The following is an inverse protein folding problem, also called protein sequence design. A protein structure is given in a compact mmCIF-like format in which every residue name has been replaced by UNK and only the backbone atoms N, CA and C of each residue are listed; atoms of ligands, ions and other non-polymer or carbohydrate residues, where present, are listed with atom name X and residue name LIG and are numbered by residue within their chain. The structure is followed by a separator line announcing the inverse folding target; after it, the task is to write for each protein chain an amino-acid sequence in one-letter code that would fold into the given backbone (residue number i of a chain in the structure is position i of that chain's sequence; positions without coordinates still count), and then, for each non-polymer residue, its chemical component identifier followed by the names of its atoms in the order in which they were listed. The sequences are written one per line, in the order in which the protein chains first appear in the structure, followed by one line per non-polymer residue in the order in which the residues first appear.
data_IF_918975481204
#
_entry.id   IF_918975481204
#
_cell.length_a   1.000
_cell.length_b   1.000
_cell.length_c   1.000
_cell.angle_alpha   90.00
_cell.angle_beta   90.00
_cell.angle_gamma   90.00
#
_symmetry.space_group_name_H-M   'P 1'
#
loop_
_entity.id
_entity.type
_entity.pdbx_description
1 polymer ?
#
# COMPACT_ATOMS: atom_id res chain seq x y z
N UNK A 1 26.13 26.89 -56.59
CA UNK A 1 24.67 26.21 -55.83
C UNK A 1 25.15 25.57 -54.79
N UNK A 2 25.99 26.49 -54.01
CA UNK A 2 26.41 25.83 -52.38
C UNK A 2 26.25 27.27 -51.51
N UNK A 3 25.43 27.88 -51.39
CA UNK A 3 24.67 28.86 -50.65
C UNK A 3 23.26 28.82 -49.89
N UNK A 4 22.95 27.70 -50.56
CA UNK A 4 21.09 27.45 -49.97
C UNK A 4 21.07 26.16 -49.01
N UNK A 5 22.30 25.56 -48.63
CA UNK A 5 22.39 24.21 -47.71
C UNK A 5 22.24 25.22 -46.71
N UNK A 6 23.62 26.05 -45.81
CA UNK A 6 23.96 26.12 -44.81
C UNK A 6 22.28 26.75 -43.90
N UNK A 7 21.59 27.53 -44.77
CA UNK A 7 20.71 28.80 -44.12
C UNK A 7 19.33 27.38 -43.70
N UNK A 8 19.38 26.33 -44.60
CA UNK A 8 18.25 25.62 -44.07
C UNK A 8 18.55 24.50 -43.38
N UNK A 9 19.89 24.37 -43.04
CA UNK A 9 20.59 23.45 -41.54
C UNK A 9 20.79 24.84 -40.31
N UNK A 10 20.69 26.09 -40.30
CA UNK A 10 20.76 26.97 -39.03
C UNK A 10 18.89 27.06 -38.57
N UNK A 11 18.54 26.94 -40.04
CA UNK A 11 16.78 27.15 -39.73
C UNK A 11 16.39 25.78 -38.75
N UNK A 12 16.98 24.61 -39.40
CA UNK A 12 16.52 23.33 -38.38
C UNK A 12 17.02 23.82 -37.39
N UNK A 13 18.40 24.04 -36.67
CA UNK A 13 19.00 24.03 -35.55
C UNK A 13 18.42 24.58 -34.70
N UNK A 14 17.82 26.32 -35.29
CA UNK A 14 17.14 27.42 -34.74
C UNK A 14 15.99 26.99 -34.37
N UNK A 15 15.23 25.70 -34.86
CA UNK A 15 13.84 25.57 -34.73
C UNK A 15 13.72 24.49 -33.42
N UNK A 16 14.67 23.70 -33.48
CA UNK A 16 15.05 22.83 -32.43
C UNK A 16 15.61 23.53 -30.84
N UNK A 17 16.19 24.42 -31.05
CA UNK A 17 16.26 25.32 -30.03
C UNK A 17 15.45 26.15 -29.35
N UNK A 18 14.58 26.37 -29.53
CA UNK A 18 13.24 27.14 -28.95
C UNK A 18 11.72 26.72 -29.29
N UNK A 19 11.59 25.44 -28.91
CA UNK A 19 10.38 24.70 -28.43
C UNK A 19 10.04 25.37 -27.17
N UNK A 20 9.44 26.58 -27.00
CA UNK A 20 8.97 27.18 -25.81
C UNK A 20 7.78 26.43 -25.60
N UNK A 21 7.98 25.52 -24.57
CA UNK A 21 7.14 24.68 -23.90
C UNK A 21 6.26 25.56 -22.89
N UNK A 22 5.12 25.65 -23.36
CA UNK A 22 4.44 26.65 -22.37
C UNK A 22 4.03 25.82 -20.83
N UNK A 23 4.33 25.58 -20.21
CA UNK A 23 3.77 24.83 -18.96
C UNK A 23 2.92 25.44 -18.34
N UNK A 24 1.42 24.85 -18.20
CA UNK A 24 0.24 24.79 -18.22
C UNK A 24 -0.43 24.20 -17.05
N UNK A 25 -0.69 24.88 -15.82
CA UNK A 25 -1.59 23.84 -14.94
C UNK A 25 -2.49 23.48 -15.16
N UNK A 26 -3.27 22.19 -14.59
CA UNK A 26 -4.59 21.59 -14.94
C UNK A 26 -4.74 21.76 -13.52
N UNK A 27 -5.99 22.52 -13.28
CA UNK A 27 -6.94 23.19 -12.33
C UNK A 27 -7.46 21.81 -11.31
N UNK A 28 -8.05 21.31 -12.37
CA UNK A 28 -8.68 19.94 -11.62
C UNK A 28 -8.20 18.47 -11.30
N UNK A 29 -7.09 18.67 -11.40
CA UNK A 29 -5.86 17.32 -11.07
C UNK A 29 -5.19 18.27 -9.99
N UNK A 30 -4.97 19.06 -9.83
CA UNK A 30 -4.68 19.90 -8.45
C UNK A 30 -5.72 19.99 -7.70
N UNK A 31 -6.96 20.23 -7.83
CA UNK A 31 -8.20 19.86 -7.09
C UNK A 31 -8.28 18.44 -6.69
N UNK A 32 -7.73 17.36 -7.02
CA UNK A 32 -7.95 15.88 -6.45
C UNK A 32 -7.05 15.91 -5.38
N UNK A 33 -5.59 16.51 -5.63
CA UNK A 33 -4.29 16.48 -4.97
C UNK A 33 -4.93 16.74 -3.35
N UNK A 34 -5.89 18.21 -3.53
CA UNK A 34 -5.89 18.78 -2.50
C UNK A 34 -6.84 18.11 -1.65
N UNK A 35 -7.87 17.86 -2.52
CA UNK A 35 -9.28 16.74 -2.02
C UNK A 35 -8.45 15.72 -1.50
N UNK A 36 -7.60 14.82 -1.54
CA UNK A 36 -6.66 13.78 -1.21
C UNK A 36 -6.31 14.03 -0.01
N UNK A 37 -5.57 15.15 0.25
CA UNK A 37 -5.06 15.68 1.29
C UNK A 37 -5.77 15.63 2.34
N UNK A 38 -7.19 16.38 1.68
CA UNK A 38 -7.76 17.08 3.03
C UNK A 38 -8.91 15.74 3.54
N UNK A 39 -9.31 14.56 2.71
CA UNK A 39 -9.88 13.47 3.20
C UNK A 39 -8.32 12.52 3.86
N UNK A 40 -7.83 12.65 3.76
CA UNK A 40 -6.90 11.41 4.50
C UNK A 40 -6.53 12.63 5.96
N UNK A 41 -6.48 13.95 6.14
CA UNK A 41 -6.47 14.75 7.44
C UNK A 41 -7.23 14.15 7.94
N UNK A 42 -8.74 14.49 7.64
CA UNK A 42 -10.66 14.39 8.16
C UNK A 42 -10.12 12.49 8.14
N UNK A 43 -9.86 11.50 7.99
CA UNK A 43 -9.76 10.15 7.71
C UNK A 43 -8.19 10.56 9.73
N UNK A 44 -7.77 10.96 9.83
CA UNK A 44 -6.71 11.08 10.97
C UNK A 44 -7.75 11.80 12.10
N UNK A 45 -8.37 12.71 11.89
CA UNK A 45 -8.77 12.77 12.81
C UNK A 45 -10.06 11.86 13.44
N UNK A 46 -11.16 11.04 12.46
CA UNK A 46 -11.79 10.09 12.84
C UNK A 46 -11.18 8.77 13.12
N UNK A 47 -9.67 8.62 12.69
CA UNK A 47 -9.18 7.67 13.75
C UNK A 47 -8.55 7.81 14.73
N UNK A 48 -8.39 9.43 15.25
CA UNK A 48 -8.36 9.52 16.47
C UNK A 48 -9.14 9.28 17.53
N UNK A 49 -10.33 10.33 17.07
CA UNK A 49 -11.48 10.23 17.89
C UNK A 49 -12.29 8.10 18.34
N UNK A 50 -12.17 7.63 17.15
CA UNK A 50 -12.61 6.41 17.52
C UNK A 50 -11.09 5.77 18.54
N UNK A 51 -10.09 6.14 18.45
CA UNK A 51 -9.03 5.57 19.50
C UNK A 51 -9.26 5.84 20.39
N UNK A 52 -9.66 7.75 20.60
CA UNK A 52 -9.77 8.04 21.88
C UNK A 52 -10.87 7.26 23.20
N UNK A 53 -11.76 6.91 22.15
CA UNK A 53 -13.04 6.09 22.87
C UNK A 53 -15.01 7.28 22.86
N UNK A 54 -15.57 6.89 24.00
CA UNK A 54 -16.76 7.26 23.51
C UNK A 54 -16.26 8.94 23.62
N UNK A 55 -17.55 9.67 22.74
CA UNK A 55 -17.40 10.79 22.44
C UNK A 55 -18.43 10.91 21.29
N UNK A 56 -18.78 12.12 20.64
CA UNK A 56 -19.98 12.52 20.40
C UNK A 56 -20.37 11.80 19.14
N UNK A 57 -19.24 11.05 18.44
CA UNK A 57 -19.59 10.63 17.07
C UNK A 57 -19.35 8.95 17.87
N UNK A 58 -18.50 8.84 18.51
CA UNK A 58 -18.12 7.04 19.00
C UNK A 58 -18.37 6.44 20.39
N UNK A 59 -19.08 5.24 20.24
CA UNK A 59 -19.61 5.14 21.68
C UNK A 59 -18.31 4.30 22.10
N UNK A 60 -17.67 3.83 21.48
CA UNK A 60 -16.56 2.52 22.07
C UNK A 60 -15.24 2.77 21.70
N UNK A 61 -13.90 2.38 22.30
CA UNK A 61 -12.89 2.72 21.77
C UNK A 61 -13.10 1.68 20.60
N UNK A 62 -12.09 1.68 19.35
CA UNK A 62 -11.68 0.44 17.98
C UNK A 62 -10.78 -0.74 19.07
N UNK A 63 -10.10 -0.70 19.48
CA UNK A 63 -9.89 -1.68 20.01
C UNK A 63 -10.33 -2.25 21.28
N UNK A 64 -11.26 -1.62 22.50
CA UNK A 64 -11.87 -2.58 22.99
C UNK A 64 -12.68 -3.24 22.50
N UNK A 65 -13.41 -3.25 20.98
CA UNK A 65 -14.23 -4.07 19.86
C UNK A 65 -13.27 -4.97 19.85
N UNK A 66 -12.35 -5.23 19.60
CA UNK A 66 -11.61 -5.91 19.62
C UNK A 66 -10.81 -7.27 20.34
N UNK A 67 -10.74 -6.51 21.71
CA UNK A 67 -10.58 -6.86 22.72
C UNK A 67 -11.66 -7.87 23.19
N UNK A 68 -13.20 -7.67 23.40
CA UNK A 68 -14.54 -8.21 23.63
C UNK A 68 -14.29 -9.47 22.23
N UNK A 69 -14.09 -9.25 20.72
CA UNK A 69 -14.24 -9.98 20.06
C UNK A 69 -12.79 -11.09 19.78
N UNK A 70 -11.92 -11.57 20.54
CA UNK A 70 -10.88 -12.64 20.55
C UNK A 70 -10.71 -13.61 19.67
N UNK A 71 -9.91 -13.79 18.85
CA UNK A 71 -9.92 -15.24 18.40
C UNK A 71 -8.71 -15.75 18.21
N UNK A 72 -8.03 -16.80 17.83
CA UNK A 72 -7.27 -17.54 17.98
C UNK A 72 -5.74 -16.81 16.41
N UNK A 73 -6.85 -15.77 16.08
CA UNK A 73 -5.58 -15.32 14.69
C UNK A 73 -5.57 -13.82 15.38
N UNK A 74 -6.40 -13.22 16.26
CA UNK A 74 -6.33 -11.61 17.14
C UNK A 74 -4.89 -11.45 16.89
N UNK A 75 -4.06 -10.60 16.68
CA UNK A 75 -2.84 -10.45 17.14
C UNK A 75 -2.66 -9.65 18.78
N UNK A 76 -1.57 -9.06 19.36
CA UNK A 76 -1.11 -8.52 20.20
C UNK A 76 -1.56 -7.25 20.54
N UNK A 77 -2.03 -6.33 21.40
CA UNK A 77 -2.43 -4.76 21.01
C UNK A 77 -1.50 -3.99 20.47
N UNK A 78 -0.19 -4.07 20.86
CA UNK A 78 0.97 -3.69 20.30
C UNK A 78 0.90 -3.47 18.76
N UNK A 79 0.50 -4.40 18.15
CA UNK A 79 0.80 -4.59 16.86
C UNK A 79 -0.09 -3.97 15.91
N UNK A 80 -1.13 -3.25 16.71
CA UNK A 80 -1.94 -2.48 15.84
C UNK A 80 -1.21 -0.86 16.05
N UNK A 81 0.10 -0.94 16.58
CA UNK A 81 0.62 0.35 16.11
C UNK A 81 1.17 0.40 15.02
N UNK A 82 1.20 -0.47 14.16
CA UNK A 82 1.60 -0.28 12.47
C UNK A 82 0.68 0.65 11.61
N UNK A 83 -0.69 1.28 12.60
CA UNK A 83 -1.32 2.37 11.83
C UNK A 83 -0.57 3.63 11.57
N UNK A 84 0.31 3.87 13.11
CA UNK A 84 1.19 4.91 12.72
C UNK A 84 2.46 4.89 11.70
N UNK A 85 3.01 3.92 11.58
CA UNK A 85 3.62 3.96 10.38
C UNK A 85 3.08 4.07 9.06
N UNK A 86 1.61 3.64 9.15
CA UNK A 86 0.61 3.23 7.77
C UNK A 86 0.72 4.78 7.31
N UNK A 87 -0.16 5.61 8.30
CA UNK A 87 0.03 6.91 8.62
C UNK A 87 0.96 8.48 8.02
N UNK A 88 2.08 7.71 8.52
CA UNK A 88 3.29 8.49 8.14
C UNK A 88 3.53 8.17 6.49
N UNK A 89 3.86 7.38 6.35
CA UNK A 89 4.03 6.66 4.46
C UNK A 89 2.81 7.23 3.74
N UNK A 90 1.59 7.21 4.62
CA UNK A 90 0.46 8.05 3.63
C UNK A 90 0.67 9.55 3.47
N UNK A 91 0.92 10.10 4.94
CA UNK A 91 1.88 11.56 4.83
C UNK A 91 2.60 12.01 3.79
N UNK A 92 3.62 11.32 3.76
CA UNK A 92 5.39 11.25 2.88
C UNK A 92 4.87 11.12 1.38
N UNK A 93 4.02 10.21 0.56
CA UNK A 93 3.81 9.99 -0.54
C UNK A 93 2.57 10.79 -0.94
N UNK A 94 1.67 11.84 -0.14
CA UNK A 94 0.69 13.03 -0.73
C UNK A 94 1.37 14.32 -0.50
N UNK A 95 2.77 14.08 0.38
CA UNK A 95 3.42 15.47 0.42
C UNK A 95 4.53 15.43 -1.16
N UNK A 96 4.76 13.93 -1.20
CA UNK A 96 5.57 13.56 -2.45
C UNK A 96 4.90 14.57 -3.98
N UNK A 97 3.42 13.90 -3.81
CA UNK A 97 2.18 14.04 -5.12
C UNK A 97 2.17 15.79 -4.67
N UNK A 98 2.34 16.71 -3.63
CA UNK A 98 1.85 17.94 -3.83
C UNK A 98 3.27 18.98 -4.19
N UNK A 99 4.32 17.88 -4.19
CA UNK A 99 5.65 18.83 -4.45
C UNK A 99 5.97 18.71 -6.05
N UNK A 100 4.94 17.45 -6.39
CA UNK A 100 4.98 17.43 -7.88
C UNK A 100 4.78 18.58 -8.67
N UNK A 101 3.75 18.99 -8.06
CA UNK A 101 3.09 20.25 -8.57
C UNK A 101 4.41 21.65 -8.95
N UNK A 102 4.98 22.07 -8.42
CA UNK A 102 5.48 22.95 -8.29
C UNK A 102 7.07 22.59 -9.02
N UNK A 103 7.08 21.08 -9.56
CA UNK A 103 8.47 20.69 -10.36
C UNK A 103 7.90 20.64 -11.84
N UNK A 104 9.24 20.51 -12.06
CA UNK A 104 8.84 20.93 -13.93
C UNK A 104 10.40 19.49 -14.66
N UNK A 105 9.82 18.83 -15.63
CA UNK A 105 10.23 17.54 -16.34
C UNK A 105 10.38 18.54 -17.57
N UNK A 106 11.07 17.62 -18.68
CA UNK A 106 11.40 18.46 -19.70
C UNK A 106 9.76 18.97 -20.67
N UNK A 107 9.12 18.30 -20.69
CA UNK A 107 7.93 18.04 -21.43
C UNK A 107 6.72 19.00 -20.71
N UNK A 108 6.45 19.22 -19.53
CA UNK A 108 6.07 19.36 -18.38
C UNK A 108 5.95 19.64 -17.07
N UNK A 109 4.99 19.81 -16.45
CA UNK A 109 5.28 19.77 -14.61
C UNK A 109 5.09 18.20 -14.15
N UNK A 110 5.92 17.57 -13.49
CA UNK A 110 6.07 16.58 -12.93
C UNK A 110 4.92 15.22 -12.27
N UNK A 111 3.67 16.26 -12.40
CA UNK A 111 2.21 15.70 -11.63
C UNK A 111 1.29 15.73 -13.01
N UNK A 112 2.20 15.97 -14.21
CA UNK A 112 1.76 15.87 -15.87
C UNK A 112 2.19 14.25 -16.66
N UNK A 113 3.53 15.62 -16.69
CA UNK A 113 4.52 14.11 -17.42
C UNK A 113 5.95 13.95 -16.48
N UNK A 114 6.47 12.66 -15.91
CA UNK A 114 5.49 11.73 -16.27
C UNK A 114 4.21 11.44 -15.52
N UNK A 115 3.29 10.57 -15.99
CA UNK A 115 2.06 10.68 -15.45
C UNK A 115 2.44 9.23 -14.37
N UNK A 116 3.00 8.96 -13.70
CA UNK A 116 3.27 8.21 -12.64
C UNK A 116 1.84 8.45 -11.57
N UNK A 117 1.95 9.11 -11.06
CA UNK A 117 0.56 9.18 -10.30
C UNK A 117 -0.60 10.17 -10.93
N UNK A 118 -0.99 9.12 -11.78
CA UNK A 118 -2.30 9.32 -12.28
C UNK A 118 -3.40 9.73 -11.85
N UNK A 119 -4.29 10.18 -12.26
CA UNK A 119 -5.49 11.27 -11.58
C UNK A 119 -6.26 10.39 -10.88
N UNK A 120 -6.44 9.20 -11.42
CA UNK A 120 -7.62 7.80 -11.03
C UNK A 120 -6.72 7.72 -9.84
N UNK A 121 -5.52 7.54 -9.32
CA UNK A 121 -4.79 6.88 -8.16
C UNK A 121 -5.63 7.76 -6.92
N UNK A 122 -5.55 9.35 -7.17
CA UNK A 122 -6.29 10.30 -6.10
C UNK A 122 -7.24 9.85 -6.07
N UNK A 123 -8.56 9.66 -6.92
CA UNK A 123 -9.79 9.55 -6.93
C UNK A 123 -10.11 7.63 -6.31
N UNK A 124 -9.34 6.89 -6.40
CA UNK A 124 -9.16 5.41 -5.19
C UNK A 124 -9.15 5.92 -4.30
N UNK A 125 -7.58 6.43 -3.78
CA UNK A 125 -7.39 7.33 -2.38
C UNK A 125 -8.52 7.72 -2.02
N UNK A 126 -9.19 8.63 -2.13
CA UNK A 126 -10.05 9.67 -1.76
C UNK A 126 -11.08 8.67 -1.64
N UNK A 127 -12.04 7.66 -2.47
CA UNK A 127 -12.49 6.68 -2.17
C UNK A 127 -12.25 6.03 -0.58
N UNK A 128 -11.03 5.36 -0.97
CA UNK A 128 -10.73 4.55 0.64
C UNK A 128 -10.31 5.62 1.81
N UNK A 129 -10.34 6.47 1.83
CA UNK A 129 -10.24 7.66 3.02
C UNK A 129 -11.73 7.51 3.15
N UNK A 130 -13.06 7.47 2.52
CA UNK A 130 -14.30 7.24 3.11
C UNK A 130 -14.42 6.07 3.37
N UNK A 131 -14.08 5.13 2.97
CA UNK A 131 -14.23 3.86 3.17
C UNK A 131 -13.71 3.91 4.30
N UNK A 132 -12.47 4.13 5.19
CA UNK A 132 -11.53 3.76 6.37
C UNK A 132 -12.81 4.60 7.20
N UNK A 133 -13.35 5.85 7.20
CA UNK A 133 -14.27 6.37 8.31
C UNK A 133 -15.39 5.39 8.14
N UNK A 134 -16.19 4.96 6.95
CA UNK A 134 -17.05 4.33 7.24
C UNK A 134 -16.97 3.00 7.60
N UNK A 135 -16.11 2.35 7.43
CA UNK A 135 -15.22 1.16 8.45
C UNK A 135 -15.33 1.88 9.88
N UNK A 136 -15.16 2.71 10.46
CA UNK A 136 -14.99 3.07 11.96
C UNK A 136 -16.19 3.06 12.53
N UNK A 137 -17.25 4.04 11.79
CA UNK A 137 -18.24 3.55 12.34
C UNK A 137 -19.22 2.26 12.59
N UNK A 138 -19.10 1.41 11.30
CA UNK A 138 -19.50 0.04 11.13
C UNK A 138 -18.99 -0.70 12.11
N UNK A 139 -17.53 -0.39 12.69
CA UNK A 139 -16.77 -1.29 13.58
C UNK A 139 -17.20 -0.83 15.17
N UNK A 140 -17.64 0.48 15.49
CA UNK A 140 -18.09 1.18 16.78
C UNK A 140 -19.79 0.53 16.79
N UNK A 141 -20.58 0.37 15.51
CA UNK A 141 -21.87 -0.58 15.96
C UNK A 141 -22.10 -1.76 16.04
N UNK A 142 -20.43 -2.50 15.67
CA UNK A 142 -20.53 -3.70 15.77
C UNK A 142 -21.18 -4.94 14.68
N UNK A 143 -21.39 -3.68 13.58
CA UNK A 143 -21.77 -4.28 12.20
C UNK A 143 -20.72 -4.85 11.16
N UNK A 144 -20.24 -6.33 12.46
CA UNK A 144 -19.41 -6.82 11.59
C UNK A 144 -19.33 -7.16 10.09
N UNK A 145 -20.38 -7.76 9.73
CA UNK A 145 -20.58 -7.96 8.44
C UNK A 145 -20.42 -6.75 7.36
N UNK A 146 -20.95 -5.70 7.50
CA UNK A 146 -21.15 -4.38 6.64
C UNK A 146 -19.37 -3.82 7.05
N UNK A 147 -19.07 -3.70 8.33
CA UNK A 147 -17.42 -3.90 8.34
C UNK A 147 -16.25 -4.69 7.20
N UNK A 148 -16.62 -5.98 7.76
CA UNK A 148 -15.75 -6.95 6.72
C UNK A 148 -15.80 -6.31 4.97
N UNK A 149 -17.37 -6.30 4.76
CA UNK A 149 -17.42 -6.22 3.65
C UNK A 149 -16.16 -4.41 3.03
N UNK A 150 -16.77 -3.30 3.57
CA UNK A 150 -15.97 -2.25 3.65
C UNK A 150 -14.86 -2.34 3.74
N UNK A 151 -13.69 -3.22 4.85
CA UNK A 151 -12.73 -3.12 4.93
C UNK A 151 -11.77 -3.94 3.63
N UNK A 152 -12.76 -5.14 3.22
CA UNK A 152 -12.27 -5.61 2.04
C UNK A 152 -12.72 -4.88 0.44
N UNK A 153 -13.07 -3.94 0.32
CA UNK A 153 -13.16 -2.50 -0.70
C UNK A 153 -12.31 -2.01 -0.36
N UNK A 154 -11.48 -1.26 1.24
CA UNK A 154 -10.51 -0.97 1.10
C UNK A 154 -9.21 -1.47 0.60
N UNK A 155 -9.21 -2.32 0.96
CA UNK A 155 -8.00 -3.40 0.36
C UNK A 155 -8.05 -3.02 -1.04
N UNK A 156 -8.98 -3.28 -1.75
CA UNK A 156 -8.99 -3.51 -3.52
C UNK A 156 -8.89 -1.57 -3.74
N UNK A 157 -9.22 -0.27 -2.95
CA UNK A 157 -8.67 0.75 -3.59
C UNK A 157 -7.32 1.03 -3.13
N UNK A 158 -7.06 0.07 -2.33
CA UNK A 158 -5.41 0.41 -2.62
C UNK A 158 -4.46 -0.31 -3.39
N UNK A 159 -4.48 -1.61 -3.32
CA UNK A 159 -3.77 -2.56 -4.10
C UNK A 159 -4.71 -2.26 -6.02
N UNK A 160 -5.19 -1.32 -6.44
CA UNK A 160 -5.67 -1.65 -7.27
C UNK A 160 -4.15 -0.16 -7.89
N UNK A 161 -4.37 0.74 -6.95
CA UNK A 161 -3.45 2.30 -7.35
C UNK A 161 -2.30 1.52 -7.38
N UNK A 162 -1.86 0.36 -6.30
CA UNK A 162 -0.35 0.10 -6.06
C UNK A 162 -0.05 -0.54 -7.74
N UNK A 163 -0.61 -1.81 -8.41
CA UNK A 163 -0.33 -2.31 -9.47
C UNK A 163 -0.64 -1.43 -10.76
N UNK A 164 -1.50 0.16 -10.80
CA UNK A 164 -0.88 0.90 -11.91
C UNK A 164 -0.11 1.99 -11.91
N UNK A 165 0.53 2.20 -10.23
CA UNK A 165 1.81 3.06 -10.45
C UNK A 165 2.65 2.30 -10.35
N UNK A 166 3.07 0.72 -10.11
CA UNK A 166 4.04 0.12 -10.68
C UNK A 166 4.28 -0.26 -11.89
N UNK A 167 2.83 -0.55 -12.82
CA UNK A 167 2.95 -0.21 -14.38
C UNK A 167 3.30 1.10 -15.27
N UNK A 168 2.95 2.14 -14.51
CA UNK A 168 3.41 3.38 -14.95
C UNK A 168 4.41 3.95 -14.44
N UNK A 169 5.19 3.32 -13.74
CA UNK A 169 6.80 3.68 -13.59
C UNK A 169 7.68 2.77 -14.61
N UNK A 170 7.49 1.74 -14.75
CA UNK A 170 8.22 0.95 -15.78
C UNK A 170 8.08 1.89 -17.00
N UNK A 171 7.17 2.17 -17.59
CA UNK A 171 6.35 2.38 -18.80
C UNK A 171 7.04 4.03 -18.98
N UNK A 172 7.48 4.51 -17.32
CA UNK A 172 7.57 6.18 -17.81
C UNK A 172 9.04 6.23 -17.30
N UNK A 173 10.01 4.96 -17.16
CA UNK A 173 11.37 5.58 -16.35
C UNK A 173 12.24 6.31 -17.41
N UNK A 174 11.81 6.00 -18.44
CA UNK A 174 12.68 7.07 -19.75
C UNK A 174 12.18 7.90 -19.40
N UNK A 175 11.35 8.60 -19.75
CA UNK A 175 10.92 10.18 -19.45
C UNK A 175 11.66 10.50 -18.25
N UNK A 176 11.70 9.56 -16.75
CA UNK A 176 12.55 10.43 -15.55
C UNK A 176 13.84 10.55 -15.90
N UNK A 177 14.67 9.56 -16.95
CA UNK A 177 15.54 9.89 -16.84
C UNK A 177 16.39 11.04 -17.62
N UNK A 178 15.52 10.90 -18.95
CA UNK A 178 15.90 11.88 -20.28
C UNK A 178 15.02 13.69 -19.85
N UNK A 179 14.53 13.43 -18.48
CA UNK A 179 14.11 14.99 -17.43
C UNK A 179 15.17 15.28 -16.47
N UNK A 180 16.09 14.78 -16.23
CA UNK A 180 16.95 14.92 -15.09
C UNK A 180 16.23 14.22 -13.95
N UNK A 181 15.02 13.99 -13.95
CA UNK A 181 14.39 13.23 -12.60
C UNK A 181 14.39 12.58 -11.86
N UNK A 182 16.08 11.48 -11.90
CA UNK A 182 15.98 10.10 -12.05
C UNK A 182 15.70 9.92 -10.05
N UNK A 183 16.09 11.09 -9.52
CA UNK A 183 15.56 10.83 -7.93
C UNK A 183 13.95 10.57 -7.58
N UNK A 184 13.41 10.75 -8.68
CA UNK A 184 11.93 10.88 -8.52
C UNK A 184 11.70 9.30 -9.06
N UNK A 185 12.34 8.41 -9.41
CA UNK A 185 12.14 7.12 -9.31
C UNK A 185 12.17 6.72 -8.23
N UNK A 186 13.13 6.70 -7.59
CA UNK A 186 13.51 6.42 -6.20
C UNK A 186 12.68 6.91 -5.27
N UNK A 187 12.40 7.78 -5.31
CA UNK A 187 11.15 8.71 -4.50
C UNK A 187 9.45 7.68 -5.03
N UNK A 188 8.89 7.49 -5.84
CA UNK A 188 7.91 7.09 -5.85
C UNK A 188 7.96 5.54 -5.38
N UNK A 189 9.62 4.52 -5.53
CA UNK A 189 9.40 3.51 -4.91
C UNK A 189 9.69 3.27 -3.72
N UNK A 190 9.74 4.03 -2.74
CA UNK A 190 10.02 4.54 -1.91
C UNK A 190 8.99 5.14 -0.47
N UNK A 191 8.20 5.90 -1.52
CA UNK A 191 7.02 6.87 -0.62
C UNK A 191 5.73 6.09 -1.09
N UNK A 192 5.34 5.86 -2.30
CA UNK A 192 4.51 5.49 -3.40
C UNK A 192 4.52 3.73 -2.93
N UNK A 193 5.02 3.18 -3.56
CA UNK A 193 4.90 1.91 -3.92
C UNK A 193 5.12 1.13 -2.72
N UNK A 194 6.48 1.37 -1.66
CA UNK A 194 6.40 0.44 -0.33
C UNK A 194 5.16 1.25 0.74
N UNK A 195 4.88 2.35 0.60
CA UNK A 195 3.84 3.23 1.46
C UNK A 195 2.55 2.74 0.61
N UNK A 196 1.93 2.15 -0.41
CA UNK A 196 0.90 1.49 -0.73
C UNK A 196 1.02 -0.18 -0.38
N UNK A 197 1.79 -0.55 -0.42
CA UNK A 197 2.40 -1.83 -0.22
C UNK A 197 2.16 -1.99 1.17
N UNK A 198 2.87 -1.31 1.90
CA UNK A 198 2.43 -1.24 3.71
C UNK A 198 1.07 -1.37 3.95
N UNK A 199 0.40 -0.31 3.42
CA UNK A 199 -0.92 -0.37 3.84
C UNK A 199 -1.88 -1.01 2.88
N UNK A 200 -1.89 -1.85 2.24
CA UNK A 200 -2.36 -3.37 1.44
C UNK A 200 -2.20 -4.47 2.26
N UNK A 201 -1.14 -4.76 2.60
CA UNK A 201 -0.78 -5.64 3.42
C UNK A 201 -1.35 -5.65 4.63
N UNK A 202 -1.61 -4.82 5.33
CA UNK A 202 -2.13 -4.72 6.46
C UNK A 202 -3.52 -4.54 6.31
N UNK A 203 -4.06 -3.95 5.64
CA UNK A 203 -5.58 -4.19 5.31
C UNK A 203 -6.12 -5.68 4.61
N UNK A 204 -4.97 -6.72 4.51
CA UNK A 204 -5.21 -7.62 3.99
C UNK A 204 -5.72 -8.52 5.00
N UNK A 205 -4.55 -8.67 6.22
CA UNK A 205 -4.74 -9.18 7.19
C UNK A 205 -5.96 -8.26 8.38
N UNK A 206 -6.27 -7.07 8.32
CA UNK A 206 -6.85 -7.28 8.91
C UNK A 206 -8.55 -7.53 8.11
N UNK A 207 -8.99 -7.56 7.28
CA UNK A 207 -9.48 -8.17 6.92
C UNK A 207 -10.08 -9.66 6.61
N UNK A 208 -8.76 -10.27 6.73
CA UNK A 208 -9.26 -11.92 7.37
C UNK A 208 -9.22 -11.95 9.22
N UNK A 209 -8.84 -10.70 9.53
CA UNK A 209 -9.20 -10.75 11.24
C UNK A 209 -10.67 -10.41 11.37
N UNK A 210 -11.23 -9.70 10.22
CA UNK A 210 -12.72 -9.08 10.44
C UNK A 210 -13.66 -10.25 10.20
N UNK A 211 -13.13 -11.26 8.91
CA UNK A 211 -13.61 -12.10 8.55
C UNK A 211 -13.48 -13.69 9.53
N UNK A 212 -13.11 -13.74 10.70
CA UNK A 212 -12.98 -14.24 11.73
C UNK A 212 -13.65 -14.09 12.52
N UNK A 213 -13.43 -12.79 12.62
CA UNK A 213 -14.48 -12.21 13.56
C UNK A 213 -16.02 -12.60 13.57
N UNK A 214 -16.79 -12.32 12.11
CA UNK A 214 -17.81 -12.20 11.65
C UNK A 214 -18.13 -14.06 11.40
N UNK A 215 -17.33 -14.56 11.49
CA UNK A 215 -17.98 -15.95 11.21
C UNK A 215 -17.75 -16.68 12.35
N UNK A 216 -17.38 -16.18 13.22
CA UNK A 216 -17.10 -16.75 14.89
C UNK A 216 -18.52 -16.00 15.36
N UNK A 217 -19.11 -14.99 15.05
CA UNK A 217 -20.22 -14.55 15.41
C UNK A 217 -21.52 -14.83 14.90
N UNK A 218 -21.51 -15.65 13.85
CA UNK A 218 -22.23 -16.17 12.89
C UNK A 218 -22.68 -17.69 13.50
N UNK A 219 -21.47 -18.58 13.35
CA UNK A 219 -21.71 -19.99 14.34
C UNK A 219 -21.49 -19.45 16.01
N UNK A 220 -22.50 -19.16 16.73
CA UNK A 220 -22.68 -18.96 18.10
C UNK A 220 -21.23 -19.28 18.95
N UNK A 221 -20.75 -18.49 18.30
CA UNK A 221 -19.02 -18.28 18.83
C UNK A 221 -18.32 -18.98 20.60
N UNK A 222 -19.14 -20.41 19.71
CA UNK A 222 -17.97 -21.48 20.88
C UNK A 222 -16.98 -21.74 20.15
N UNK A 223 -16.28 -22.22 21.14
CA UNK A 223 -14.33 -22.57 20.96
C UNK A 223 -14.16 -23.16 19.50
N UNK A 224 -15.14 -24.25 18.74
CA UNK A 224 -14.83 -24.76 17.74
C UNK A 224 -14.69 -23.99 16.44
N UNK A 225 -15.90 -22.88 16.55
CA UNK A 225 -16.12 -22.32 15.19
C UNK A 225 -15.21 -20.69 15.38
N UNK A 226 -14.65 -20.18 16.85
CA UNK A 226 -13.49 -19.86 16.49
C UNK A 226 -11.80 -20.25 15.43
N UNK A 227 -12.37 -21.79 16.56
CA UNK A 227 -10.78 -22.15 15.96
C UNK A 227 -10.61 -22.63 14.67
N UNK A 228 -11.91 -22.85 13.83
CA UNK A 228 -12.28 -23.35 12.45
C UNK A 228 -11.94 -22.39 11.98
N UNK A 229 -12.59 -21.14 11.93
CA UNK A 229 -12.78 -19.30 11.49
C UNK A 229 -11.01 -18.67 11.45
N UNK A 230 -10.31 -19.01 12.02
CA UNK A 230 -8.93 -18.59 12.77
C UNK A 230 -7.98 -19.30 12.23
N UNK A 231 -8.26 -21.19 11.75
CA UNK A 231 -7.77 -22.03 10.64
C UNK A 231 -7.48 -21.04 9.49
N UNK A 232 -8.79 -20.94 9.03
CA UNK A 232 -9.32 -20.40 7.54
C UNK A 232 -8.76 -19.16 7.73
N UNK A 233 -8.59 -18.38 8.53
CA UNK A 233 -7.32 -16.83 7.88
C UNK A 233 -6.04 -17.20 7.90
N UNK A 234 -6.01 -18.09 8.51
CA UNK A 234 -4.07 -18.35 8.60
C UNK A 234 -4.30 -18.83 7.44
N UNK A 235 -4.95 -20.23 6.45
CA UNK A 235 -4.90 -20.66 5.42
C UNK A 235 -4.82 -19.65 4.47
N UNK A 236 -5.68 -19.07 4.30
CA UNK A 236 -5.48 -17.64 3.68
C UNK A 236 -4.42 -16.90 3.63
N UNK A 237 -3.98 -16.51 5.06
CA UNK A 237 -2.54 -15.96 4.78
C UNK A 237 -1.28 -16.45 4.06
N UNK A 238 -1.28 -17.97 4.29
CA UNK A 238 -0.78 -18.61 3.47
C UNK A 238 -0.70 -18.40 1.70
N UNK A 239 -2.46 -18.60 1.56
CA UNK A 239 -2.37 -18.62 0.57
C UNK A 239 -1.83 -16.87 -0.13
N UNK A 240 -2.01 -16.00 0.21
CA UNK A 240 -1.37 -14.11 0.13
C UNK A 240 0.01 -14.33 0.10
N UNK A 241 0.97 -15.11 1.33
CA UNK A 241 2.01 -15.44 1.06
C UNK A 241 2.42 -16.02 -0.32
N UNK A 242 1.82 -17.04 -0.49
CA UNK A 242 2.46 -17.75 -2.12
C UNK A 242 2.13 -16.55 -3.24
N UNK A 243 1.32 -16.44 -3.46
CA UNK A 243 0.78 -15.49 -4.16
C UNK A 243 1.77 -14.59 -4.60
N UNK A 244 1.85 -13.54 -3.13
CA UNK A 244 2.85 -12.28 -3.28
C UNK A 244 4.07 -12.90 -3.91
N UNK A 245 4.94 -14.35 -3.04
CA UNK A 245 6.17 -14.41 -3.64
C UNK A 245 6.16 -14.73 -5.00
N UNK A 246 5.21 -15.19 -5.37
CA UNK A 246 4.78 -15.49 -7.42
C UNK A 246 4.90 -14.49 -7.71
N UNK A 247 4.23 -13.49 -6.98
CA UNK A 247 4.01 -12.65 -8.12
C UNK A 247 5.57 -11.61 -8.32
N UNK A 248 5.85 -11.72 -7.03
CA UNK A 248 7.49 -10.67 -7.00
C UNK A 248 8.30 -11.39 -7.62
N UNK A 249 8.37 -12.20 -7.60
CA UNK A 249 9.59 -13.06 -8.07
C UNK A 249 9.58 -13.45 -9.49
N UNK A 250 8.28 -13.85 -9.86
CA UNK A 250 8.13 -14.46 -11.45
C UNK A 250 7.26 -13.84 -12.06
N UNK A 251 6.51 -13.24 -11.89
CA UNK A 251 5.56 -12.26 -12.55
C UNK A 251 5.81 -11.04 -12.93
N UNK A 252 6.11 -10.11 -11.61
CA UNK A 252 6.58 -8.86 -12.08
C UNK A 252 7.72 -8.53 -11.18
N UNK A 253 8.67 -9.59 -11.71
CA UNK A 253 9.92 -9.41 -10.96
C UNK A 253 10.55 -8.26 -10.99
N UNK A 254 10.40 -7.56 -12.22
CA UNK A 254 11.57 -6.14 -12.67
C UNK A 254 10.79 -4.92 -11.59
N UNK A 255 9.64 -4.90 -12.13
CA UNK A 255 8.22 -3.94 -11.63
C UNK A 255 8.35 -3.61 -9.79
N UNK A 256 8.52 -5.09 -9.16
CA UNK A 256 8.13 -4.60 -8.13
C UNK A 256 9.53 -5.45 -7.19
N UNK A 257 10.75 -5.16 -7.79
CA UNK A 257 12.35 -5.35 -7.51
C UNK A 257 12.60 -4.66 -6.21
N UNK A 258 11.75 -3.28 -6.09
CA UNK A 258 12.41 -2.58 -4.37
C UNK A 258 11.49 -2.32 -3.69
N UNK A 259 10.26 -2.78 -3.67
CA UNK A 259 9.08 -3.34 -2.86
C UNK A 259 9.43 -4.82 -2.04
N UNK A 260 9.54 -4.11 -0.85
CA UNK A 260 10.07 -5.22 0.74
C UNK A 260 8.95 -4.79 1.42
N UNK A 261 8.30 -3.81 1.99
CA UNK A 261 7.63 -3.41 2.95
C UNK A 261 6.78 -4.71 2.99
N UNK A 262 5.97 -5.60 2.29
CA UNK A 262 4.75 -6.24 2.74
C UNK A 262 5.55 -7.83 3.65
N UNK A 263 6.79 -7.67 3.30
CA UNK A 263 7.38 -9.26 4.48
C UNK A 263 7.70 -8.66 5.88
N UNK A 264 7.96 -7.16 5.87
CA UNK A 264 8.02 -6.45 7.37
C UNK A 264 6.48 -6.46 8.06
N UNK A 265 5.69 -5.78 7.60
CA UNK A 265 4.23 -6.26 7.80
C UNK A 265 3.59 -7.57 8.47
N UNK A 266 4.06 -8.44 7.09
CA UNK A 266 3.57 -10.16 7.78
C UNK A 266 4.11 -10.49 8.49
N UNK A 267 5.44 -10.30 8.91
CA UNK A 267 6.72 -11.08 10.41
C UNK A 267 5.80 -10.24 11.24
N UNK A 268 5.59 -8.91 11.01
CA UNK A 268 5.04 -7.86 12.33
C UNK A 268 4.05 -8.60 12.96
N UNK A 269 3.14 -8.73 11.83
CA UNK A 269 1.47 -9.30 11.77
C UNK A 269 1.84 -10.11 12.64
N UNK A 270 2.30 -11.31 12.32
CA UNK A 270 2.43 -12.97 12.79
C UNK A 270 3.10 -12.80 14.03
N UNK A 271 3.73 -11.97 14.41
CA UNK A 271 4.34 -12.14 15.66
C UNK A 271 3.54 -12.09 16.51
N UNK A 272 2.61 -10.60 16.55
CA UNK A 272 1.61 -10.44 16.97
C UNK A 272 0.50 -10.90 17.57
N UNK A 273 0.33 -12.02 16.48
CA UNK A 273 -0.69 -13.23 16.24
C UNK A 273 0.04 -14.31 17.19
N UNK A 274 1.90 -14.54 16.86
CA UNK A 274 2.22 -15.65 17.85
C UNK A 274 2.44 -14.86 19.29
N UNK A 275 2.71 -14.07 19.65
CA UNK A 275 2.96 -13.43 20.94
C UNK A 275 1.99 -13.30 22.09
N UNK A 276 0.37 -12.80 21.38
CA UNK A 276 -0.54 -13.06 22.17
C UNK A 276 -0.95 -14.41 22.37
N UNK A 277 -0.94 -15.83 21.76
CA UNK A 277 -2.10 -16.97 21.71
C UNK A 277 -1.18 -17.83 21.37
N UNK A 278 0.32 -17.84 21.83
CA UNK A 278 1.39 -19.02 21.65
C UNK A 278 1.15 -19.56 23.15
N UNK A 279 1.45 -19.28 24.41
CA UNK A 279 1.44 -19.66 25.53
C UNK A 279 0.10 -19.74 26.43
N UNK A 280 -1.65 -19.49 25.37
CA UNK A 280 -2.19 -19.16 25.72
C UNK A 280 -2.83 -21.13 25.97
N UNK A 281 -3.58 -21.70 27.10
CA UNK A 281 -4.22 -23.21 27.46
C UNK A 281 -5.60 -23.16 26.80
N UNK A 282 -6.35 -21.54 26.32
CA UNK A 282 -7.86 -22.14 25.64
C UNK A 282 -7.24 -22.25 23.89
N UNK A 283 -6.54 -21.96 23.72
CA UNK A 283 -6.30 -22.67 22.02
C UNK A 283 -5.94 -23.59 21.57
N UNK A 284 -6.57 -23.86 20.41
CA UNK A 284 -6.07 -24.98 19.98
C UNK A 284 -4.28 -25.47 19.41
N UNK A 285 -3.69 -26.60 20.03
CA UNK A 285 -2.13 -26.59 19.53
C UNK A 285 -1.90 -26.23 17.82
N UNK A 286 -3.51 -26.63 17.42
CA UNK A 286 -3.05 -26.52 15.61
C UNK A 286 -2.74 -25.49 15.11
N UNK A 287 -3.36 -24.25 15.45
CA UNK A 287 -3.49 -22.86 15.22
C UNK A 287 -2.41 -22.52 15.92
N UNK A 288 -2.03 -22.47 16.90
CA UNK A 288 -0.63 -22.02 17.89
C UNK A 288 0.68 -22.55 17.18
N UNK A 289 0.71 -23.67 16.14
CA UNK A 289 1.83 -24.27 15.58
C UNK A 289 1.81 -23.93 14.07
N UNK A 290 0.48 -23.29 13.38
CA UNK A 290 0.49 -23.24 12.12
C UNK A 290 0.72 -21.89 11.98
N UNK A 291 0.34 -20.65 13.22
CA UNK A 291 0.43 -19.19 13.00
C UNK A 291 2.39 -19.04 13.22
N UNK A 292 2.75 -20.12 13.82
CA UNK A 292 4.35 -19.98 14.42
C UNK A 292 4.78 -20.24 12.98
N UNK A 293 4.35 -21.60 11.81
CA UNK A 293 5.01 -22.22 10.86
C UNK A 293 4.89 -20.82 9.88
N UNK A 294 4.07 -19.54 9.93
CA UNK A 294 3.63 -19.14 8.65
C UNK A 294 4.83 -17.76 9.51
N UNK A 295 5.14 -17.73 10.50
CA UNK A 295 5.66 -16.58 10.79
C UNK A 295 7.18 -16.83 10.49
N UNK A 296 7.77 -18.47 10.53
CA UNK A 296 8.94 -18.63 10.47
C UNK A 296 9.09 -19.12 8.77
N UNK A 297 8.14 -19.49 7.84
CA UNK A 297 7.73 -19.39 6.20
C UNK A 297 8.00 -17.63 5.97
N UNK A 298 7.67 -16.66 6.20
CA UNK A 298 8.13 -15.45 6.17
C UNK A 298 9.51 -14.59 5.77
N UNK A 299 9.99 -15.19 7.19
CA UNK A 299 11.21 -14.86 7.52
C UNK A 299 12.44 -15.89 6.39
N UNK A 300 11.72 -17.03 6.32
CA UNK A 300 12.78 -17.90 4.98
C UNK A 300 12.60 -17.25 3.82
N UNK A 301 11.05 -16.82 3.00
CA UNK A 301 11.01 -16.41 1.98
C UNK A 301 11.22 -14.62 1.54
N UNK A 302 11.56 -14.32 2.65
CA UNK A 302 12.01 -13.03 3.02
C UNK A 302 13.62 -12.87 2.59
N UNK A 303 14.72 -14.17 3.20
CA UNK A 303 15.97 -13.67 3.10
C UNK A 303 16.13 -14.52 1.44
N UNK A 304 15.56 -15.17 1.62
CA UNK A 304 15.09 -16.29 -0.10
C UNK A 304 15.13 -15.15 -1.04
N UNK A 305 14.15 -14.04 -0.71
CA UNK A 305 13.56 -12.83 -1.51
C UNK A 305 15.18 -11.97 -1.48
N UNK A 306 15.90 -11.69 -0.36
CA UNK A 306 16.30 -10.72 -0.58
C UNK A 306 18.19 -11.25 -1.28
N UNK A 307 18.21 -12.63 -1.67
CA UNK A 307 19.13 -13.72 -2.28
C UNK A 307 18.89 -13.96 -4.00
N UNK A 308 17.46 -13.99 -4.17
CA UNK A 308 17.28 -14.01 -5.53
C UNK A 308 17.55 -12.23 -5.97
N UNK A 309 16.97 -11.04 -5.18
CA UNK A 309 17.06 -9.88 -5.70
C UNK A 309 18.92 -9.75 -5.72
N UNK A 310 19.58 -9.73 -4.67
CA UNK A 310 21.03 -9.75 -5.10
C UNK A 310 21.50 -10.42 -6.11
N UNK A 311 21.28 -11.60 -6.48
CA UNK A 311 21.79 -12.35 -7.68
C UNK A 311 21.37 -11.83 -8.82
N UNK A 312 20.14 -11.47 -8.87
CA UNK A 312 19.39 -10.74 -10.17
C UNK A 312 20.11 -9.12 -10.20
N UNK A 313 20.28 -8.67 -9.16
CA UNK A 313 20.91 -7.11 -9.52
C UNK A 313 22.67 -7.54 -9.95
N UNK A 314 23.33 -8.15 -9.49
CA UNK A 314 24.33 -8.40 -9.99
C UNK A 314 24.48 -8.83 -11.44
N UNK A 315 23.43 -9.78 -11.84
CA UNK A 315 23.15 -10.07 -13.29
C UNK A 315 22.99 -9.15 -14.11
N UNK A 316 22.82 -8.07 -13.55
CA UNK A 316 22.05 -6.97 -14.78
C UNK A 316 20.33 -7.03 -15.22
N UNK A 317 20.09 -7.73 -14.15
CA UNK A 317 18.73 -8.39 -14.79
C UNK A 317 17.16 -7.46 -14.56
N UNK A 318 17.61 -6.56 -13.02
CA UNK A 318 16.53 -5.37 -12.52
C UNK A 318 17.09 -4.25 -13.26
N UNK A 319 16.16 -3.60 -13.23
CA UNK A 319 16.37 -2.02 -14.29
C UNK A 319 17.07 -1.63 -13.01
N UNK A 320 17.76 -0.80 -13.19
CA UNK A 320 18.62 0.58 -12.47
C UNK A 320 18.17 1.66 -12.50
N UNK A 321 18.91 2.96 -12.55
CA UNK A 321 18.47 4.15 -12.94
C UNK A 321 19.95 4.53 -13.76
N UNK A 322 20.65 3.92 -13.74
CA UNK A 322 22.09 3.99 -15.30
C UNK A 322 21.44 3.23 -16.62
N UNK A 323 20.37 2.04 -16.18
CA UNK A 323 20.64 1.35 -17.73
C UNK A 323 19.46 2.48 -18.17
N UNK A 324 19.87 2.35 -19.65
CA UNK A 324 18.77 3.08 -20.58
C UNK A 324 17.36 2.70 -21.09
#
# INVERSE_FOLDING_TARGET
MSRVSSANKDNLVMDETERKVNFQHRWWHILLIVFAIAAFILTCVFNGLASAGPNSIFTQRTGSISDSNLTEFTPAGWTFSVWGVIYFWQAAWLIYALSRIFRKSNDDYLYIVPNTLHFSIFICYIINMGLNIGWLILWDRQAFGWALLVIFFMFLTIIIPMIVTHILLDRNRQMYINSHCKADIWLVRILVHNGFAVYGTWLYLATLLNLTIWISQIYSRNAQSIANASTAALSLVLVGIVIYFISENFIFYSSMAYTYLPWFVLIFGLSGVVSKNYNQINITDKNKTFSLALLIICGVLFIVRVIIFAIRYVKGVIPTIHDP
#
